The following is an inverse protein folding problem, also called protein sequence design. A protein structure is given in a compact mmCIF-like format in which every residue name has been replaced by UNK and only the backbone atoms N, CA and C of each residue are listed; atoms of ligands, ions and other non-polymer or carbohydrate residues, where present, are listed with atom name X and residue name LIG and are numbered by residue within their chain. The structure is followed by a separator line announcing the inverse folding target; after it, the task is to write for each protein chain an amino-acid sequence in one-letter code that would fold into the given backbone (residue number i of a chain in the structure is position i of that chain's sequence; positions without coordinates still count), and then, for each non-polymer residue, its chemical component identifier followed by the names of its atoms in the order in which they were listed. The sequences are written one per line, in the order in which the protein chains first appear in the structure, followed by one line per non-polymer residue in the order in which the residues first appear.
data_IF_217955293834
#
_entry.id   IF_217955293834
#
_cell.length_a   1.000
_cell.length_b   1.000
_cell.length_c   1.000
_cell.angle_alpha   90.00
_cell.angle_beta   90.00
_cell.angle_gamma   90.00
#
_symmetry.space_group_name_H-M   'P 1'
#
loop_
_entity.id
_entity.type
_entity.pdbx_description
1 polymer ?
#
# COMPACT_ATOMS: atom_id res chain seq x y z
N UNK A 1 -30.33 41.99 -13.23
CA UNK A 1 -31.10 40.29 -13.69
C UNK A 1 -30.22 39.53 -12.65
N UNK A 2 -30.24 39.18 -11.38
CA UNK A 2 -29.76 38.32 -10.62
C UNK A 2 -29.69 37.60 -10.92
N UNK A 3 -29.27 36.46 -11.67
CA UNK A 3 -29.37 35.15 -11.87
C UNK A 3 -28.66 35.01 -10.76
N UNK A 4 -29.96 33.85 -9.99
CA UNK A 4 -29.88 33.25 -8.64
C UNK A 4 -29.00 31.83 -9.05
N UNK A 5 -28.08 31.78 -9.17
CA UNK A 5 -27.39 30.50 -9.41
C UNK A 5 -28.27 29.16 -8.31
N UNK A 6 -28.84 28.33 -8.89
CA UNK A 6 -29.21 27.28 -8.16
C UNK A 6 -28.44 26.86 -7.22
N UNK A 7 -28.92 26.42 -5.91
CA UNK A 7 -28.77 25.98 -4.94
C UNK A 7 -27.34 25.01 -5.08
N UNK A 8 -26.32 24.48 -5.06
CA UNK A 8 -25.79 22.97 -4.91
C UNK A 8 -26.33 21.97 -4.76
N UNK A 9 -26.12 21.11 -5.85
CA UNK A 9 -27.16 19.40 -5.25
C UNK A 9 -25.59 18.77 -4.66
N UNK A 10 -25.98 18.89 -3.25
CA UNK A 10 -25.18 18.04 -2.17
C UNK A 10 -25.82 16.70 -1.82
N UNK A 11 -25.30 15.41 -1.60
CA UNK A 11 -25.00 14.35 -1.88
C UNK A 11 -25.95 13.92 -0.51
N UNK A 12 -26.80 12.85 -0.22
CA UNK A 12 -27.84 12.70 1.38
C UNK A 12 -26.35 12.77 2.02
N UNK A 13 -26.79 13.23 3.38
CA UNK A 13 -25.93 13.03 4.63
C UNK A 13 -26.45 12.49 5.82
N UNK A 14 -25.64 11.24 6.63
CA UNK A 14 -25.73 10.58 7.23
C UNK A 14 -26.50 11.03 8.49
N UNK A 15 -27.45 10.62 9.03
CA UNK A 15 -28.10 10.52 10.04
C UNK A 15 -27.24 10.92 11.97
N UNK A 16 -25.99 9.74 11.92
CA UNK A 16 -24.91 10.30 12.79
C UNK A 16 -23.84 10.78 12.51
N UNK A 17 -23.07 11.74 12.93
CA UNK A 17 -22.24 11.70 13.02
C UNK A 17 -20.76 11.04 13.12
N UNK A 18 -19.70 10.71 12.52
CA UNK A 18 -18.45 10.04 13.02
C UNK A 18 -17.35 10.39 12.33
N UNK A 19 -16.14 10.17 12.89
CA UNK A 19 -14.52 10.22 12.12
C UNK A 19 -14.56 9.03 11.74
N UNK A 20 -13.92 8.85 10.45
CA UNK A 20 -14.31 7.48 9.66
C UNK A 20 -12.72 7.20 9.52
N UNK A 21 -12.50 6.00 10.24
CA UNK A 21 -11.13 5.44 10.73
C UNK A 21 -10.73 5.78 12.29
N UNK A 22 -11.47 6.70 13.14
CA UNK A 22 -11.22 6.51 14.79
C UNK A 22 -11.68 5.12 15.38
N UNK A 23 -12.48 4.54 15.12
CA UNK A 23 -13.21 3.28 15.50
C UNK A 23 -13.36 1.96 14.52
N UNK A 24 -12.51 0.84 14.80
CA UNK A 24 -12.95 -0.44 14.19
C UNK A 24 -13.69 -0.77 13.39
N UNK A 25 -15.44 0.21 13.28
CA UNK A 25 -16.37 -0.27 12.88
C UNK A 25 -16.76 0.78 12.18
N UNK A 26 -15.76 1.67 11.49
CA UNK A 26 -15.72 2.33 10.64
C UNK A 26 -16.20 1.77 9.51
N UNK A 27 -15.92 0.84 8.67
CA UNK A 27 -15.94 0.22 7.79
C UNK A 27 -17.06 -0.58 7.93
N UNK A 28 -17.96 -1.21 8.69
CA UNK A 28 -19.73 -1.71 8.62
C UNK A 28 -20.14 -0.53 8.31
N UNK A 29 -19.61 0.69 9.23
CA UNK A 29 -20.72 1.99 8.76
C UNK A 29 -21.20 2.63 7.61
N UNK A 30 -19.61 2.51 7.21
CA UNK A 30 -19.62 3.05 5.47
C UNK A 30 -20.34 2.29 4.58
N UNK A 31 -20.35 1.25 4.80
CA UNK A 31 -21.15 -0.09 3.66
C UNK A 31 -22.60 0.26 4.11
N UNK A 32 -22.98 0.16 5.46
CA UNK A 32 -24.46 0.68 5.97
C UNK A 32 -24.83 2.14 5.20
N UNK A 33 -24.07 2.90 5.11
CA UNK A 33 -24.75 3.93 4.59
C UNK A 33 -24.69 4.37 2.90
N UNK A 34 -23.95 3.57 2.68
CA UNK A 34 -24.18 3.51 1.10
C UNK A 34 -25.54 2.10 0.94
N UNK A 35 -25.95 1.60 1.80
CA UNK A 35 -27.07 0.63 1.36
C UNK A 35 -28.57 1.79 1.75
N UNK A 36 -28.24 2.63 2.74
CA UNK A 36 -29.31 3.48 2.81
C UNK A 36 -29.58 4.81 2.10
N UNK A 37 -28.00 5.15 1.73
CA UNK A 37 -28.12 6.27 0.92
C UNK A 37 -27.65 6.64 -0.40
N UNK A 38 -27.40 4.97 -0.81
CA UNK A 38 -27.08 5.11 -2.12
C UNK A 38 -25.25 5.49 -2.65
N UNK A 39 -25.03 5.58 -3.67
CA UNK A 39 -23.35 5.37 -3.91
C UNK A 39 -22.38 6.39 -3.74
N UNK A 40 -23.00 7.58 -3.31
CA UNK A 40 -22.85 9.21 -3.14
C UNK A 40 -23.15 9.19 -1.98
N UNK A 41 -22.55 9.16 -0.91
CA UNK A 41 -23.32 10.16 0.73
C UNK A 41 -22.14 11.27 1.20
N UNK A 42 -22.42 12.02 2.10
CA UNK A 42 -21.56 12.61 3.09
C UNK A 42 -21.99 12.40 4.45
N UNK A 43 -20.88 12.23 5.34
CA UNK A 43 -20.89 12.33 7.12
C UNK A 43 -20.03 13.90 7.21
N UNK A 44 -20.79 14.37 8.81
CA UNK A 44 -20.27 15.29 9.19
C UNK A 44 -19.04 14.41 10.61
N UNK A 45 -18.08 15.12 10.08
CA UNK A 45 -16.39 14.62 11.29
C UNK A 45 -16.49 15.66 11.83
N UNK A 46 -16.85 15.46 13.41
CA UNK A 46 -16.75 15.63 14.54
C UNK A 46 -15.56 16.30 14.72
N UNK A 47 -14.48 15.81 14.89
CA UNK A 47 -13.01 16.09 14.91
C UNK A 47 -12.71 17.41 14.21
N UNK A 48 -12.87 17.27 12.74
CA UNK A 48 -12.96 18.10 12.14
C UNK A 48 -13.74 19.14 11.78
N UNK A 49 -14.76 18.94 12.16
CA UNK A 49 -16.04 20.10 11.96
C UNK A 49 -16.27 20.84 10.50
N UNK A 50 -16.46 19.48 10.01
CA UNK A 50 -16.53 19.62 7.92
C UNK A 50 -17.01 18.26 7.71
N UNK A 51 -18.14 18.62 6.45
CA UNK A 51 -18.32 17.14 6.11
C UNK A 51 -17.18 16.72 5.21
N UNK A 52 -17.29 15.29 5.14
CA UNK A 52 -16.65 14.39 4.07
C UNK A 52 -17.57 13.80 3.10
N UNK A 53 -17.02 13.55 1.94
CA UNK A 53 -18.13 12.82 1.23
C UNK A 53 -17.10 11.36 1.00
N UNK A 54 -18.37 10.43 0.62
CA UNK A 54 -18.05 9.14 0.32
C UNK A 54 -18.63 8.48 -1.13
N UNK A 55 -18.02 8.05 -2.00
CA UNK A 55 -18.07 7.49 -2.68
C UNK A 55 -17.65 5.97 -2.85
N UNK A 56 -18.46 5.26 -3.41
CA UNK A 56 -18.04 3.38 -3.79
C UNK A 56 -18.30 3.37 -5.52
N UNK A 57 -18.84 4.80 -6.00
CA UNK A 57 -18.94 4.30 -7.36
C UNK A 57 -17.89 4.31 -8.53
N UNK A 58 -17.82 3.48 -9.47
CA UNK A 58 -16.65 2.86 -10.38
C UNK A 58 -16.37 4.87 -10.64
N UNK A 59 -17.30 5.58 -11.59
CA UNK A 59 -16.94 6.44 -12.28
C UNK A 59 -16.53 7.52 -11.63
N UNK A 60 -16.75 7.65 -10.07
CA UNK A 60 -16.60 8.95 -9.71
C UNK A 60 -14.50 8.33 -8.98
N UNK A 61 -14.14 7.36 -9.45
CA UNK A 61 -13.28 6.90 -8.49
C UNK A 61 -12.46 7.32 -9.93
N UNK A 62 -12.94 6.80 -10.85
CA UNK A 62 -12.25 7.37 -12.66
C UNK A 62 -12.08 8.31 -13.09
N UNK A 63 -13.33 9.18 -12.28
CA UNK A 63 -12.95 10.69 -12.62
C UNK A 63 -11.97 11.25 -11.58
N UNK A 64 -12.04 11.28 -10.26
CA UNK A 64 -11.47 11.29 -9.39
C UNK A 64 -9.55 11.15 -9.45
N UNK A 65 -9.38 9.79 -9.82
CA UNK A 65 -8.22 9.25 -9.96
C UNK A 65 -7.41 9.45 -11.47
N UNK A 66 -8.44 9.31 -12.70
CA UNK A 66 -7.78 9.49 -13.98
C UNK A 66 -7.69 10.54 -14.80
N UNK A 67 -9.34 10.79 -15.13
CA UNK A 67 -10.27 11.83 -16.14
C UNK A 67 -9.50 13.49 -15.58
N UNK A 68 -9.74 13.56 -14.51
CA UNK A 68 -9.79 14.58 -13.27
C UNK A 68 -8.86 15.00 -12.68
N UNK A 69 -7.80 13.86 -12.60
CA UNK A 69 -7.01 13.65 -11.15
C UNK A 69 -5.94 15.34 -10.95
N UNK A 70 -5.95 15.99 -11.70
CA UNK A 70 -5.43 17.29 -11.66
C UNK A 70 -5.42 17.95 -10.42
N UNK A 71 -7.29 18.01 -10.53
CA UNK A 71 -7.94 18.79 -9.48
C UNK A 71 -7.95 18.38 -8.89
N UNK A 72 -7.54 17.46 -8.03
CA UNK A 72 -7.30 16.51 -6.88
C UNK A 72 -5.64 16.16 -5.92
N UNK A 73 -5.45 16.71 -5.02
CA UNK A 73 -4.77 16.42 -3.83
C UNK A 73 -5.21 15.27 -2.92
N UNK A 74 -4.08 15.01 -2.28
CA UNK A 74 -3.87 13.76 -1.42
C UNK A 74 -4.98 14.72 -0.18
N UNK A 75 -5.72 14.29 0.27
CA UNK A 75 -6.88 14.28 1.17
C UNK A 75 -6.66 14.33 2.48
N UNK A 76 -7.94 14.39 3.58
CA UNK A 76 -7.72 14.27 4.87
C UNK A 76 -6.90 13.01 5.71
N UNK A 77 -6.23 12.46 6.20
CA UNK A 77 -5.10 11.54 7.49
C UNK A 77 -4.19 11.54 6.49
N UNK A 78 -3.66 11.84 5.19
CA UNK A 78 -1.92 11.98 4.74
C UNK A 78 -1.07 13.34 5.60
N UNK A 79 -1.89 13.88 6.30
CA UNK A 79 -1.03 15.00 7.06
C UNK A 79 -0.36 14.13 8.35
N UNK A 80 -0.98 13.02 8.78
CA UNK A 80 -0.83 12.48 10.04
C UNK A 80 0.51 11.11 9.19
N UNK A 81 0.38 10.59 8.11
CA UNK A 81 1.35 9.87 7.28
C UNK A 81 2.54 10.66 7.30
N UNK A 82 2.35 11.73 6.93
CA UNK A 82 3.07 12.86 6.39
C UNK A 82 4.15 13.08 7.84
N UNK A 83 3.93 13.01 8.70
CA UNK A 83 4.86 13.02 9.96
C UNK A 83 5.36 11.89 9.80
N UNK A 84 5.25 11.14 9.66
CA UNK A 84 6.04 9.28 9.93
C UNK A 84 6.88 9.29 8.57
N UNK A 85 6.27 9.12 7.13
CA UNK A 85 7.21 9.46 6.01
C UNK A 85 7.22 10.04 5.58
N UNK A 86 7.53 11.59 5.76
CA UNK A 86 7.65 12.47 5.30
C UNK A 86 6.97 12.98 3.79
N UNK A 87 7.39 13.15 3.05
CA UNK A 87 6.98 13.88 1.62
C UNK A 87 7.56 12.54 0.47
N UNK A 88 7.32 11.31 1.28
CA UNK A 88 7.93 10.31 0.02
C UNK A 88 7.16 10.23 -1.14
N UNK A 89 6.82 9.52 -2.22
CA UNK A 89 6.17 9.28 -3.39
C UNK A 89 4.24 9.09 -2.88
N UNK A 90 4.04 8.20 -1.60
CA UNK A 90 2.45 8.22 -1.00
C UNK A 90 2.16 9.59 -0.86
N UNK A 91 2.59 10.65 0.20
CA UNK A 91 1.94 11.17 0.70
C UNK A 91 2.58 12.85 -0.22
N UNK A 92 3.65 12.96 -0.63
CA UNK A 92 3.87 13.78 -1.77
C UNK A 92 2.69 14.40 -2.89
N UNK A 93 2.29 15.72 -3.22
CA UNK A 93 1.38 16.28 -4.44
C UNK A 93 2.01 17.21 -5.09
N UNK A 94 1.09 17.62 -6.08
CA UNK A 94 1.77 18.59 -7.56
C UNK A 94 3.05 18.42 -7.86
N UNK A 95 4.12 19.13 -8.39
CA UNK A 95 5.09 19.07 -8.96
C UNK A 95 6.41 18.13 -8.54
N UNK A 96 6.40 18.01 -7.13
CA UNK A 96 6.91 17.56 -5.83
C UNK A 96 6.88 15.62 -6.57
N UNK A 97 5.44 15.21 -6.40
CA UNK A 97 5.03 13.81 -6.76
C UNK A 97 5.50 13.64 -8.24
N UNK A 98 5.43 14.52 -9.20
CA UNK A 98 5.26 13.81 -10.22
C UNK A 98 6.88 13.96 -10.52
N UNK A 99 7.60 14.65 -10.09
CA UNK A 99 9.22 14.11 -10.07
C UNK A 99 9.73 13.36 -10.00
N UNK A 100 9.05 12.97 -8.28
CA UNK A 100 9.37 11.05 -7.90
C UNK A 100 8.95 10.13 -8.61
N UNK A 101 7.77 10.69 -8.77
CA UNK A 101 6.83 9.30 -9.58
C UNK A 101 7.87 9.18 -11.06
N UNK A 102 7.95 10.22 -11.28
CA UNK A 102 9.09 10.02 -12.70
C UNK A 102 10.20 9.36 -12.83
N UNK A 103 11.36 9.83 -11.61
CA UNK A 103 12.45 9.21 -11.09
C UNK A 103 12.20 7.80 -10.24
N UNK A 104 11.83 7.69 -10.12
CA UNK A 104 10.80 6.13 -9.55
C UNK A 104 10.86 4.91 -10.39
N UNK A 105 9.80 5.71 -11.19
CA UNK A 105 9.34 4.74 -12.27
C UNK A 105 9.83 3.49 -13.13
N UNK A 106 11.33 4.08 -13.17
CA UNK A 106 12.11 3.03 -14.25
C UNK A 106 12.43 1.97 -13.30
N UNK A 107 12.85 2.45 -12.11
CA UNK A 107 13.14 0.58 -10.70
C UNK A 107 12.02 -0.31 -10.75
N UNK A 108 10.80 0.04 -11.01
CA UNK A 108 9.71 -0.91 -11.47
C UNK A 108 9.22 -1.81 -12.90
N UNK A 109 9.96 -0.60 -13.28
CA UNK A 109 9.89 -2.06 -14.82
C UNK A 109 10.37 -3.20 -14.69
N UNK A 110 9.03 -3.60 -15.44
CA UNK A 110 9.18 -5.81 -15.66
C UNK A 110 11.11 -6.39 -15.38
N UNK A 111 11.36 -5.86 -16.08
CA UNK A 111 12.71 -6.29 -16.50
C UNK A 111 13.90 -5.83 -15.40
N UNK A 112 13.86 -5.01 -14.55
CA UNK A 112 14.05 -4.76 -12.92
C UNK A 112 14.07 -5.79 -12.20
N UNK A 113 12.56 -5.48 -11.87
CA UNK A 113 11.62 -6.67 -11.36
C UNK A 113 12.00 -7.99 -11.15
N UNK A 114 12.09 -8.55 -12.57
CA UNK A 114 12.54 -9.93 -12.26
C UNK A 114 13.86 -10.97 -12.37
N UNK A 115 15.07 -9.48 -11.79
CA UNK A 115 16.16 -9.63 -11.14
C UNK A 115 15.92 -9.96 -9.63
N UNK A 116 14.87 -9.26 -9.17
CA UNK A 116 14.69 -9.71 -7.58
C UNK A 116 14.52 -10.97 -7.65
N UNK A 117 13.76 -11.72 -8.51
CA UNK A 117 12.97 -12.97 -8.57
C UNK A 117 13.60 -13.97 -7.68
N UNK A 118 15.02 -14.14 -7.80
CA UNK A 118 15.71 -15.18 -7.07
C UNK A 118 15.92 -14.70 -5.48
N UNK A 119 16.08 -13.55 -5.25
CA UNK A 119 16.15 -13.10 -3.69
C UNK A 119 15.09 -13.27 -3.37
N UNK A 120 13.57 -13.39 -3.88
CA UNK A 120 12.36 -13.63 -3.37
C UNK A 120 12.25 -14.74 -3.13
N UNK A 121 13.00 -15.95 -4.26
CA UNK A 121 12.78 -17.76 -4.11
C UNK A 121 13.75 -17.82 -2.81
N UNK A 122 14.94 -17.03 -2.68
CA UNK A 122 15.85 -17.56 -1.50
C UNK A 122 15.17 -17.19 -0.14
N UNK A 123 14.47 -16.09 0.08
CA UNK A 123 14.03 -15.37 0.89
C UNK A 123 12.98 -16.41 1.59
N UNK A 124 12.16 -16.76 0.61
CA UNK A 124 10.63 -18.09 0.87
C UNK A 124 11.46 -19.30 1.09
N UNK A 125 12.56 -19.90 0.46
CA UNK A 125 13.05 -21.07 1.05
C UNK A 125 13.69 -20.91 2.11
N UNK A 126 14.11 -19.86 2.85
CA UNK A 126 14.69 -19.74 4.18
C UNK A 126 13.54 -20.30 4.90
N UNK A 127 12.75 -19.40 4.44
CA UNK A 127 10.91 -19.28 5.65
C UNK A 127 10.57 -20.62 5.95
N UNK A 128 10.36 -21.24 4.28
CA UNK A 128 9.78 -22.74 4.10
C UNK A 128 10.97 -23.21 5.16
N UNK A 129 11.62 -23.43 5.16
CA UNK A 129 12.82 -24.97 6.05
C UNK A 129 12.16 -24.26 7.26
N UNK A 130 12.20 -23.07 7.54
CA UNK A 130 11.52 -23.05 9.22
C UNK A 130 10.11 -23.42 9.84
N UNK A 131 9.67 -23.50 9.18
CA UNK A 131 7.94 -23.59 8.85
C UNK A 131 7.96 -25.47 9.03
N UNK A 132 9.07 -26.08 7.79
CA UNK A 132 9.20 -27.34 7.76
C UNK A 132 10.10 -27.73 9.67
N UNK A 133 10.95 -26.86 10.31
CA UNK A 133 11.33 -27.15 10.96
C UNK A 133 10.53 -27.34 12.82
N UNK A 134 9.42 -26.54 12.00
CA UNK A 134 8.64 -26.27 13.19
C UNK A 134 7.61 -27.47 13.32
N UNK A 135 7.42 -27.58 12.04
CA UNK A 135 6.26 -29.13 11.88
C UNK A 135 6.96 -30.32 12.26
N UNK A 136 8.22 -30.57 12.18
CA UNK A 136 8.85 -32.07 12.44
C UNK A 136 9.22 -31.81 14.10
N UNK A 137 8.66 -30.75 14.61
CA UNK A 137 8.76 -30.38 16.11
C UNK A 137 7.16 -30.53 16.78
N UNK A 138 5.87 -31.11 15.96
CA UNK A 138 4.51 -30.93 16.27
C UNK A 138 4.54 -29.65 16.54
N UNK A 139 4.91 -28.46 16.51
CA UNK A 139 4.81 -26.86 16.70
C UNK A 139 3.60 -26.13 15.89
N UNK A 140 2.70 -25.35 15.94
CA UNK A 140 2.51 -24.39 15.32
C UNK A 140 2.66 -23.37 15.04
N UNK A 141 2.21 -22.78 13.68
CA UNK A 141 3.44 -21.64 13.37
C UNK A 141 1.99 -20.35 13.37
N UNK A 142 2.30 -19.21 13.69
CA UNK A 142 1.42 -18.11 13.49
C UNK A 142 1.53 -17.29 12.36
N UNK A 143 0.78 -17.86 11.13
CA UNK A 143 0.86 -17.40 10.25
C UNK A 143 1.13 -15.60 9.85
N UNK A 144 -0.45 -14.93 10.50
CA UNK A 144 0.15 -13.69 10.74
C UNK A 144 1.87 -12.75 10.95
N UNK A 145 2.16 -13.49 11.78
CA UNK A 145 3.10 -13.00 12.64
C UNK A 145 4.39 -13.47 10.92
N UNK A 146 4.16 -14.51 10.42
CA UNK A 146 5.34 -15.16 9.68
C UNK A 146 5.00 -14.71 8.39
N UNK A 147 4.12 -13.91 7.70
CA UNK A 147 3.68 -13.38 6.44
C UNK A 147 4.34 -12.01 6.77
N UNK A 148 4.08 -11.35 8.42
CA UNK A 148 4.83 -9.87 8.54
C UNK A 148 6.41 -9.53 7.65
N UNK A 149 7.17 -11.01 8.52
CA UNK A 149 8.56 -10.89 8.53
C UNK A 149 8.69 -11.59 7.00
N UNK A 150 8.00 -12.27 6.73
CA UNK A 150 8.94 -12.58 5.27
C UNK A 150 8.37 -11.23 4.32
N UNK A 151 6.91 -10.26 4.52
CA UNK A 151 6.68 -9.11 3.64
C UNK A 151 8.26 -8.57 3.94
N UNK A 152 8.38 -7.82 5.20
CA UNK A 152 9.25 -7.46 5.67
C UNK A 152 10.54 -7.34 5.31
N UNK A 153 11.52 -8.80 5.22
CA UNK A 153 12.40 -9.23 4.81
C UNK A 153 12.55 -8.96 3.43
N UNK A 154 11.47 -9.29 2.57
CA UNK A 154 11.73 -9.33 0.49
C UNK A 154 12.05 -7.73 0.46
N UNK A 155 10.92 -6.72 0.81
CA UNK A 155 11.01 -5.29 1.04
C UNK A 155 12.28 -4.80 1.57
N UNK A 156 12.87 -5.45 2.28
CA UNK A 156 14.33 -4.97 2.89
C UNK A 156 16.05 -5.36 2.25
N UNK A 157 15.29 -6.70 1.91
CA UNK A 157 16.22 -6.69 0.65
C UNK A 157 16.38 -6.50 -0.81
N UNK A 158 14.74 -6.19 -1.38
CA UNK A 158 14.73 -5.61 -2.36
C UNK A 158 15.54 -4.11 -2.52
N UNK A 159 15.49 -3.20 -1.15
CA UNK A 159 16.17 -1.82 -0.47
C UNK A 159 17.84 -1.69 -0.70
N UNK A 160 18.24 -2.75 0.09
CA UNK A 160 19.29 -2.78 0.85
C UNK A 160 19.97 -3.95 0.43
N UNK A 161 19.34 -5.06 -0.84
CA UNK A 161 20.65 -6.02 -0.92
C UNK A 161 21.41 -6.70 0.62
N UNK A 162 22.67 -6.25 0.05
CA UNK A 162 23.55 -7.43 0.89
C UNK A 162 23.94 -6.46 2.35
N UNK A 163 23.26 -5.36 2.43
CA UNK A 163 23.71 -4.38 3.45
C UNK A 163 22.80 -4.43 4.44
N UNK A 164 21.68 -5.52 3.96
CA UNK A 164 20.53 -5.41 5.39
C UNK A 164 21.18 -6.14 6.86
N UNK A 165 22.23 -7.51 6.06
CA UNK A 165 22.72 -8.27 7.11
C UNK A 165 23.65 -7.32 7.83
N UNK A 166 24.33 -6.27 7.13
CA UNK A 166 25.17 -5.10 8.46
C UNK A 166 24.41 -4.31 9.31
N UNK A 167 22.95 -3.92 8.15
CA UNK A 167 22.26 -3.22 9.29
C UNK A 167 21.38 -3.91 10.39
N UNK A 168 21.13 -5.58 10.35
CA UNK A 168 20.69 -6.06 10.87
C UNK A 168 21.05 -6.58 11.99
N UNK A 169 22.56 -6.66 11.95
CA UNK A 169 23.59 -7.15 12.80
C UNK A 169 24.07 -5.97 14.18
N UNK A 170 23.22 -4.36 13.84
CA UNK A 170 24.14 -3.74 14.52
C UNK A 170 23.72 -3.68 16.44
N UNK A 171 24.52 -3.33 17.33
CA UNK A 171 24.46 -3.78 18.08
C UNK A 171 23.10 -2.62 18.97
N UNK A 172 22.64 -3.15 19.30
CA UNK A 172 21.05 -2.50 19.84
C UNK A 172 19.79 -3.45 19.93
N UNK A 173 20.21 -5.11 18.36
CA UNK A 173 18.88 -5.52 17.73
C UNK A 173 18.50 -4.45 16.48
N UNK A 174 17.63 -5.76 15.60
CA UNK A 174 17.27 -4.83 14.59
C UNK A 174 16.46 -3.98 14.54
N UNK A 175 17.44 -3.31 13.89
CA UNK A 175 16.19 -1.72 14.06
C UNK A 175 15.48 -2.02 12.95
N UNK A 176 14.86 -2.65 12.41
CA UNK A 176 13.71 -2.95 11.30
C UNK A 176 12.24 -3.79 12.19
N UNK A 177 12.85 -4.36 13.38
CA UNK A 177 11.80 -5.05 14.19
C UNK A 177 10.63 -3.91 14.89
N UNK A 178 10.76 -2.44 14.96
CA UNK A 178 9.82 -1.19 14.44
C UNK A 178 8.60 -1.87 14.05
N UNK A 179 8.54 -2.12 13.08
CA UNK A 179 7.74 -2.33 11.64
C UNK A 179 6.61 -3.97 12.05
N UNK A 180 7.53 -4.66 13.02
CA UNK A 180 7.06 -5.84 13.49
C UNK A 180 6.39 -6.48 14.96
N UNK A 181 6.35 -4.94 15.38
CA UNK A 181 6.22 -4.80 17.16
C UNK A 181 5.15 -4.47 16.62
N UNK A 182 3.90 -5.08 18.02
CA UNK A 182 2.66 -4.47 18.11
C UNK A 182 2.68 -3.56 19.19
N UNK A 183 3.65 -3.50 19.79
CA UNK A 183 3.85 -2.00 20.84
C UNK A 183 3.53 -0.53 20.22
N UNK A 184 2.72 -0.16 20.89
CA UNK A 184 1.72 1.20 20.96
C UNK A 184 2.66 2.23 20.27
N UNK A 185 2.33 2.88 19.31
CA UNK A 185 2.87 4.13 18.74
C UNK A 185 3.06 5.21 19.70
N UNK A 186 4.19 4.69 20.44
CA UNK A 186 4.19 5.91 21.66
C UNK A 186 5.63 6.44 21.71
N UNK A 187 6.43 7.11 22.55
CA UNK A 187 7.55 7.69 22.70
C UNK A 187 8.81 6.77 22.00
N UNK A 188 8.66 5.62 22.61
CA UNK A 188 9.83 4.38 22.32
C UNK A 188 9.67 4.66 20.96
N UNK A 189 8.40 4.24 20.27
CA UNK A 189 8.26 3.76 18.50
C UNK A 189 9.00 5.27 17.94
N UNK A 190 8.75 6.50 18.33
CA UNK A 190 9.40 7.73 17.89
C UNK A 190 10.16 8.08 17.87
N UNK A 191 11.12 7.05 19.07
CA UNK A 191 12.90 7.40 18.99
C UNK A 191 13.57 6.09 18.51
N UNK A 192 13.07 4.96 18.18
CA UNK A 192 13.28 3.67 17.33
C UNK A 192 13.55 3.98 15.67
N UNK A 193 12.08 4.56 15.54
CA UNK A 193 11.99 5.25 13.94
C UNK A 193 13.01 6.72 13.78
N UNK A 194 13.23 7.31 14.63
CA UNK A 194 14.53 8.14 14.51
C UNK A 194 15.71 7.52 14.46
N UNK A 195 16.07 6.14 14.96
CA UNK A 195 17.61 5.42 15.03
C UNK A 195 17.65 5.00 13.62
N UNK A 196 16.22 4.23 13.24
CA UNK A 196 16.15 4.12 11.84
C UNK A 196 16.42 4.73 10.90
N UNK A 197 16.20 5.88 10.78
CA UNK A 197 15.91 7.17 10.12
C UNK A 197 17.71 7.69 9.94
N UNK A 198 17.96 7.77 10.95
CA UNK A 198 19.87 8.01 11.15
C UNK A 198 20.61 6.46 10.98
N UNK A 199 20.01 5.93 10.67
CA UNK A 199 20.90 4.69 10.28
C UNK A 199 20.86 4.38 8.51
N UNK A 200 19.32 4.94 8.12
CA UNK A 200 19.29 5.25 6.66
C UNK A 200 19.89 6.09 5.90
N UNK A 201 20.47 7.10 6.72
CA UNK A 201 20.84 8.42 6.07
C UNK A 201 22.43 7.47 6.08
N UNK A 202 23.29 7.33 7.20
CA UNK A 202 24.38 6.48 6.85
C UNK A 202 24.75 5.84 5.85
N UNK A 203 23.70 5.06 5.66
CA UNK A 203 24.34 3.70 4.60
C UNK A 203 23.88 4.61 3.12
N UNK A 204 22.91 6.57 2.89
CA UNK A 204 22.69 6.65 1.83
C UNK A 204 23.80 7.46 1.40
N UNK A 205 24.76 8.00 2.83
CA UNK A 205 26.34 8.78 2.97
C UNK A 205 26.77 7.77 2.26
N UNK A 206 27.14 6.60 3.06
CA UNK A 206 28.25 5.83 2.35
C UNK A 206 28.38 5.32 1.22
N UNK A 207 27.15 4.69 0.53
CA UNK A 207 27.02 4.37 -0.69
C UNK A 207 26.98 5.48 -1.86
N UNK A 208 27.36 6.95 -1.51
CA UNK A 208 27.19 8.15 -1.95
C UNK A 208 28.63 8.18 -2.60
N UNK A 209 29.32 7.82 -1.78
CA UNK A 209 31.21 7.38 -1.96
C UNK A 209 31.71 6.23 -2.68
N UNK A 210 31.37 5.16 -2.93
CA UNK A 210 30.80 4.25 -3.65
C UNK A 210 30.80 4.26 -5.34
N UNK A 211 31.12 3.41 -6.26
CA UNK A 211 30.36 3.45 -7.76
C UNK A 211 29.14 3.25 -7.54
N UNK A 212 28.38 3.82 -9.01
CA UNK A 212 27.14 3.72 -8.69
C UNK A 212 26.96 2.27 -9.12
N UNK A 213 27.59 1.71 -10.01
CA UNK A 213 27.06 0.16 -10.17
C UNK A 213 27.24 -0.91 -9.56
N UNK A 214 28.35 -0.60 -7.90
CA UNK A 214 28.27 -1.58 -7.01
C UNK A 214 26.99 -2.75 -6.54
N UNK A 215 25.53 -1.71 -6.11
CA UNK A 215 24.42 -2.53 -5.76
C UNK A 215 23.70 -2.25 -6.72
N UNK A 216 23.46 -3.94 -6.79
CA UNK A 216 21.80 -3.90 -7.99
C UNK A 216 20.66 -4.10 -6.79
N UNK A 217 20.04 -3.14 -6.35
CA UNK A 217 19.02 -3.25 -5.48
C UNK A 217 18.38 -1.67 -5.22
N UNK A 218 16.83 -1.19 -4.92
CA UNK A 218 16.32 0.09 -4.79
C UNK A 218 17.04 1.39 -4.15
N UNK A 219 17.43 1.30 -3.37
CA UNK A 219 18.67 2.66 -2.78
C UNK A 219 19.65 2.72 -3.84
N UNK A 220 20.06 1.42 -4.56
CA UNK A 220 21.71 1.95 -5.64
C UNK A 220 20.36 2.39 -6.55
N UNK A 221 19.91 1.89 -6.70
CA UNK A 221 18.85 2.32 -8.53
C UNK A 221 17.80 3.97 -8.26
N UNK A 222 17.58 4.17 -7.17
CA UNK A 222 17.35 5.91 -6.64
C UNK A 222 18.03 6.55 -6.22
N UNK A 223 19.86 5.99 -5.81
CA UNK A 223 20.99 6.93 -6.28
C UNK A 223 21.22 7.83 -7.34
N UNK A 224 21.17 6.26 -8.01
CA UNK A 224 21.07 6.29 -9.82
C UNK A 224 20.55 7.60 -10.51
N UNK A 225 18.82 7.74 -10.27
CA UNK A 225 18.30 8.20 -10.82
C UNK A 225 18.77 10.03 -10.57
N UNK A 226 18.43 10.52 -12.05
CA UNK A 226 17.80 12.03 -12.25
C UNK A 226 16.63 12.40 -13.23
N UNK A 227 16.50 13.43 -12.57
CA UNK A 227 15.45 14.32 -13.08
C UNK A 227 16.13 14.56 -14.52
N UNK A 228 15.04 14.28 -15.52
CA UNK A 228 15.69 14.41 -16.88
C UNK A 228 15.42 15.80 -17.50
N UNK A 229 14.98 16.82 -16.92
CA UNK A 229 14.75 18.51 -17.48
C UNK A 229 16.47 18.96 -16.96
N UNK A 230 16.53 18.77 -15.14
CA UNK A 230 17.65 19.01 -14.42
C UNK A 230 18.96 18.64 -14.20
N UNK A 231 18.47 17.29 -14.85
CA UNK A 231 19.91 16.34 -14.26
C UNK A 231 20.35 16.12 -12.90
N UNK A 232 19.37 16.37 -11.77
CA UNK A 232 19.66 16.82 -10.86
C UNK A 232 18.69 14.84 -9.83
N UNK A 233 19.87 14.68 -9.20
CA UNK A 233 19.50 13.42 -8.00
C UNK A 233 18.37 13.92 -6.80
N UNK A 234 18.16 12.90 -6.10
CA UNK A 234 17.13 13.07 -5.23
C UNK A 234 18.12 13.65 -3.67
N UNK A 235 17.68 14.70 -2.90
CA UNK A 235 18.48 14.85 -1.54
C UNK A 235 18.63 13.88 -0.79
N UNK A 236 19.41 13.92 0.38
CA UNK A 236 19.89 12.84 1.38
C UNK A 236 17.83 13.03 1.85
N UNK A 237 17.18 13.91 1.89
CA UNK A 237 16.03 13.84 2.86
C UNK A 237 14.77 13.42 1.74
N UNK A 238 15.00 13.38 0.68
CA UNK A 238 14.35 12.80 -0.33
C UNK A 238 14.27 11.66 -0.37
N UNK A 239 15.27 11.11 -0.55
CA UNK A 239 16.32 9.80 -0.47
C UNK A 239 15.33 9.21 1.37
N UNK A 240 15.62 9.58 2.05
CA UNK A 240 15.31 8.59 3.24
C UNK A 240 13.57 9.25 3.38
N UNK A 241 13.03 9.95 2.71
CA UNK A 241 11.48 10.01 2.95
C UNK A 241 10.99 8.96 1.77
N UNK A 242 11.79 8.34 0.73
CA UNK A 242 10.92 7.47 -0.37
C UNK A 242 11.15 6.04 0.41
N UNK A 243 12.99 6.06 0.84
CA UNK A 243 12.95 4.74 1.34
C UNK A 243 12.46 4.40 2.38
N UNK A 244 12.43 5.05 3.57
CA UNK A 244 10.76 5.20 4.27
C UNK A 244 9.59 4.62 4.42
N UNK A 245 9.14 5.67 2.99
CA UNK A 245 7.50 5.38 2.51
C UNK A 245 7.92 3.73 1.63
N UNK A 246 8.57 3.18 0.90
CA UNK A 246 8.94 1.97 0.41
C UNK A 246 8.35 0.43 1.33
N UNK A 247 9.60 0.78 2.61
CA UNK A 247 9.36 -0.31 3.65
C UNK A 247 7.82 -0.33 4.07
N UNK A 248 7.17 0.85 4.74
CA UNK A 248 5.90 0.79 4.98
C UNK A 248 5.23 0.43 4.06
N UNK A 249 4.80 1.07 2.94
CA UNK A 249 4.27 0.55 1.42
C UNK A 249 4.38 -1.09 1.25
N UNK A 250 5.42 -1.48 1.20
CA UNK A 250 5.64 -2.49 1.12
C UNK A 250 5.45 -3.97 1.86
N UNK A 251 5.51 -3.38 3.17
CA UNK A 251 5.54 -4.58 4.49
C UNK A 251 4.08 -4.58 4.75
N UNK A 252 2.62 -4.12 5.47
CA UNK A 252 1.92 -3.90 5.73
C UNK A 252 0.92 -4.34 4.82
N UNK A 253 1.06 -4.08 3.41
CA UNK A 253 -0.06 -4.41 2.70
C UNK A 253 0.16 -5.45 2.35
N UNK A 254 1.41 -6.33 2.01
CA UNK A 254 1.50 -7.68 1.10
C UNK A 254 1.52 -8.33 2.16
N UNK A 255 1.84 -8.20 3.50
CA UNK A 255 1.39 -9.02 4.66
C UNK A 255 0.10 -9.37 4.90
N UNK A 256 -0.75 -8.10 4.82
CA UNK A 256 -2.16 -8.31 5.05
C UNK A 256 -2.80 -9.23 3.94
N UNK A 257 -1.94 -9.36 2.52
CA UNK A 257 -2.78 -9.66 1.45
C UNK A 257 -2.41 -11.35 1.76
N UNK A 258 -1.11 -11.79 2.50
CA UNK A 258 -0.84 -13.18 2.26
C UNK A 258 -1.57 -13.51 3.10
N UNK A 259 -1.65 -12.68 4.63
CA UNK A 259 -2.73 -12.99 5.33
C UNK A 259 -4.06 -13.65 5.00
N UNK A 260 -4.60 -12.76 4.27
CA UNK A 260 -6.14 -12.83 4.22
C UNK A 260 -6.19 -13.99 2.95
N UNK A 261 -5.44 -14.22 2.13
CA UNK A 261 -5.21 -15.45 1.20
C UNK A 261 -5.11 -16.91 2.03
N UNK A 262 -4.28 -16.41 2.87
CA UNK A 262 -4.50 -18.37 3.58
C UNK A 262 -5.63 -18.33 4.62
N UNK A 263 -5.99 -17.11 5.05
CA UNK A 263 -7.47 -17.29 5.93
C UNK A 263 -8.42 -17.94 4.76
N UNK A 264 -8.62 -17.34 3.72
CA UNK A 264 -9.56 -17.84 2.90
C UNK A 264 -9.40 -19.39 2.18
N UNK A 265 -8.15 -19.56 1.95
CA UNK A 265 -7.74 -20.83 1.60
C UNK A 265 -8.30 -21.64 2.28
N UNK A 266 -7.84 -21.38 3.49
CA UNK A 266 -8.04 -22.34 4.72
C UNK A 266 -9.88 -22.76 4.76
N UNK A 267 -10.71 -22.07 4.28
CA UNK A 267 -12.06 -21.53 4.50
C UNK A 267 -12.87 -22.34 3.11
N UNK A 268 -11.82 -22.41 2.24
CA UNK A 268 -12.22 -23.01 0.72
C UNK A 268 -11.11 -24.31 0.16
N UNK A 269 -11.55 -25.71 0.98
CA UNK A 269 -10.20 -26.70 0.53
C UNK A 269 -10.49 -27.18 -0.98
N UNK A 270 -11.96 -26.65 -1.95
CA UNK A 270 -11.81 -27.04 -3.64
C UNK A 270 -10.94 -25.78 -3.73
N UNK A 271 -10.69 -24.74 -3.57
CA UNK A 271 -9.61 -24.12 -4.17
C UNK A 271 -8.60 -24.39 -3.96
N UNK A 272 -8.27 -24.53 -2.58
CA UNK A 272 -7.00 -25.00 -2.19
C UNK A 272 -6.09 -26.10 -3.13
N UNK A 273 -7.52 -27.63 -3.62
CA UNK A 273 -6.85 -28.73 -4.02
C UNK A 273 -6.90 -28.08 -5.22
N UNK A 274 -7.17 -26.87 -6.15
CA UNK A 274 -7.13 -26.74 -7.58
C UNK A 274 -5.83 -25.61 -7.72
N UNK A 275 -5.17 -25.10 -6.69
CA UNK A 275 -4.11 -24.38 -6.89
C UNK A 275 -2.58 -25.35 -6.40
N UNK A 276 -3.06 -26.66 -5.60
CA UNK A 276 -2.17 -27.36 -5.65
C UNK A 276 -2.14 -28.36 -7.34
N UNK A 277 -3.25 -28.53 -7.51
CA UNK A 277 -3.36 -29.22 -9.32
C UNK A 277 -2.19 -28.45 -9.95
N UNK A 278 -2.48 -26.85 -10.23
CA UNK A 278 -1.81 -26.06 -10.86
C UNK A 278 -0.39 -26.20 -10.73
N UNK A 279 0.01 -26.08 -9.13
CA UNK A 279 1.49 -25.87 -8.89
C UNK A 279 2.01 -27.41 -9.36
N UNK A 280 1.47 -28.50 -8.90
CA UNK A 280 2.04 -30.12 -8.84
C UNK A 280 2.00 -30.71 -10.49
N UNK A 281 1.67 -29.60 -11.69
CA UNK A 281 1.48 -29.92 -13.38
C UNK A 281 2.52 -28.91 -13.74
N UNK A 282 3.46 -28.57 -12.78
CA UNK A 282 4.41 -27.35 -13.01
C UNK A 282 5.99 -28.20 -13.44
N UNK A 283 6.58 -27.92 -14.45
CA UNK A 283 7.90 -28.69 -14.65
C UNK A 283 9.07 -28.32 -13.35
N UNK A 284 9.38 -29.49 -13.19
CA UNK A 284 10.16 -29.76 -12.34
C UNK A 284 11.27 -28.57 -11.76
N UNK A 285 11.52 -28.09 -12.73
CA UNK A 285 12.80 -26.62 -12.78
C UNK A 285 12.06 -25.49 -13.26
N UNK A 286 11.11 -25.33 -12.29
CA UNK A 286 10.30 -24.07 -12.71
C UNK A 286 11.41 -22.73 -13.26
N UNK A 287 10.92 -21.89 -14.21
CA UNK A 287 11.29 -20.46 -14.31
C UNK A 287 11.03 -19.65 -12.96
N UNK A 288 12.88 -18.75 -12.38
CA UNK A 288 12.56 -18.29 -11.65
C UNK A 288 11.87 -17.09 -11.81
N UNK A 289 11.02 -16.81 -10.21
CA UNK A 289 10.69 -15.44 -10.01
C UNK A 289 9.38 -14.95 -11.05
N UNK A 290 9.27 -13.93 -11.55
CA UNK A 290 8.23 -13.90 -12.22
C UNK A 290 7.70 -14.35 -13.44
N UNK A 291 8.51 -14.79 -14.12
CA UNK A 291 8.59 -15.92 -15.18
C UNK A 291 7.60 -16.78 -14.07
N UNK A 292 7.76 -17.87 -13.74
CA UNK A 292 6.96 -18.57 -12.82
C UNK A 292 5.94 -18.14 -12.40
N UNK A 293 5.84 -16.71 -11.84
CA UNK A 293 3.86 -15.92 -11.83
C UNK A 293 3.33 -16.31 -12.83
N UNK A 294 4.05 -16.27 -14.28
CA UNK A 294 2.92 -15.72 -15.48
C UNK A 294 2.28 -17.39 -15.74
N UNK A 295 2.90 -18.63 -15.28
CA UNK A 295 2.05 -19.85 -15.33
C UNK A 295 1.53 -20.18 -14.43
N UNK A 296 1.33 -19.70 -13.33
CA UNK A 296 0.70 -19.80 -12.27
C UNK A 296 -0.89 -18.92 -12.23
N UNK A 297 -1.92 -18.68 -13.40
CA UNK A 297 -3.04 -18.22 -13.42
C UNK A 297 -4.03 -18.57 -12.52
N UNK A 298 -4.28 -19.80 -11.73
CA UNK A 298 -5.34 -19.67 -10.72
C UNK A 298 -4.69 -19.47 -9.69
N UNK A 299 -3.53 -19.65 -9.03
CA UNK A 299 -2.65 -19.02 -7.92
C UNK A 299 -2.80 -17.12 -7.77
N UNK A 300 -2.79 -16.85 -8.96
CA UNK A 300 -3.15 -15.74 -9.48
C UNK A 300 -4.45 -14.50 -9.12
N UNK A 301 -5.49 -15.71 -9.50
CA UNK A 301 -6.69 -15.52 -9.55
C UNK A 301 -6.81 -15.78 -8.01
N UNK A 302 -6.34 -15.97 -7.09
CA UNK A 302 -7.01 -16.00 -5.81
C UNK A 302 -6.03 -15.04 -5.26
N UNK A 303 -4.96 -14.42 -5.55
CA UNK A 303 -4.47 -13.19 -5.08
C UNK A 303 -5.06 -12.15 -5.42
N UNK A 304 -6.08 -12.17 -6.82
CA UNK A 304 -6.94 -10.88 -7.43
C UNK A 304 -8.20 -10.42 -6.72
N UNK A 305 -8.99 -12.43 -6.63
CA UNK A 305 -9.66 -12.31 -5.73
C UNK A 305 -9.74 -11.61 -4.10
N UNK A 306 -8.21 -12.41 -3.32
CA UNK A 306 -8.54 -11.61 -2.18
C UNK A 306 -8.18 -10.22 -1.81
N UNK A 307 -7.84 -9.90 -3.15
CA UNK A 307 -7.51 -8.08 -2.77
C UNK A 307 -8.81 -7.62 -3.18
N UNK A 308 -9.65 -7.88 -3.94
CA UNK A 308 -10.91 -7.97 -3.94
C UNK A 308 -11.86 -8.03 -2.83
N UNK A 309 -12.07 -8.85 -2.14
CA UNK A 309 -12.82 -9.14 -0.93
C UNK A 309 -11.86 -8.76 0.58
N UNK A 310 -10.75 -8.21 0.73
CA UNK A 310 -9.97 -7.77 1.33
C UNK A 310 -8.99 -6.66 0.90
N UNK A 311 -9.27 -5.96 0.54
CA UNK A 311 -8.14 -4.57 0.02
C UNK A 311 -7.51 -3.95 1.10
N UNK A 312 -6.23 -4.27 1.40
CA UNK A 312 -5.62 -3.78 2.09
C UNK A 312 -5.58 -2.11 2.13
N UNK A 313 -6.05 -1.45 1.43
CA UNK A 313 -6.10 -0.28 1.41
C UNK A 313 -7.54 -0.22 0.79
N UNK A 314 -8.34 -0.21 2.23
CA UNK A 314 -10.30 -0.29 2.06
C UNK A 314 -10.58 0.72 1.51
N UNK A 315 -10.05 2.41 2.13
CA UNK A 315 -10.30 3.85 2.07
C UNK A 315 -9.55 4.84 1.73
N UNK A 316 -9.24 5.57 0.90
CA UNK A 316 -8.33 6.75 0.72
C UNK A 316 -8.76 7.80 0.48
N UNK A 317 -8.21 9.16 0.51
CA UNK A 317 -8.96 9.90 0.73
C UNK A 317 -8.55 11.02 -0.54
N UNK A 318 -8.95 11.91 -1.48
CA UNK A 318 -8.69 13.20 -1.99
C UNK A 318 -9.20 14.10 -1.35
N UNK A 319 -8.92 15.00 -2.19
CA UNK A 319 -9.38 16.72 -1.79
C UNK A 319 -9.69 17.30 -3.08
N UNK A 320 -10.79 17.96 -3.45
CA UNK A 320 -11.30 18.93 -4.45
C UNK A 320 -9.80 19.94 -4.69
N UNK A 321 -9.38 20.68 -5.17
CA UNK A 321 -8.78 21.79 -5.67
C UNK A 321 -9.80 22.85 -5.81
N UNK A 322 -10.25 22.60 -6.74
CA UNK A 322 -11.46 23.43 -7.63
C UNK A 322 -12.59 22.81 -7.61
N UNK A 323 -13.80 23.38 -7.99
CA UNK A 323 -15.56 23.12 -7.80
C UNK A 323 -15.54 21.81 -8.67
N UNK A 324 -15.73 20.51 -8.67
CA UNK A 324 -16.06 19.95 -9.78
C UNK A 324 -17.68 19.35 -10.36
N UNK A 325 -17.59 18.42 -10.75
CA UNK A 325 -19.23 17.53 -10.89
C UNK A 325 -19.21 15.90 -10.66
N UNK A 326 -19.64 15.53 -9.65
CA UNK A 326 -19.74 14.25 -9.43
C UNK A 326 -20.97 13.54 -10.65
N UNK A 327 -21.48 12.23 -10.93
CA UNK A 327 -23.12 11.81 -11.27
C UNK A 327 -23.51 12.57 -10.17
N UNK A 328 -24.54 13.31 -11.41
CA UNK A 328 -25.90 13.54 -9.69
C UNK A 328 -25.19 15.29 -8.87
N UNK A 329 -24.26 15.27 -8.50
CA UNK A 329 -23.96 16.05 -7.42
C UNK A 329 -22.58 17.26 -7.55
N UNK A 330 -23.21 18.52 -6.85
CA UNK A 330 -21.64 19.35 -7.82
C UNK A 330 -21.16 19.33 -6.28
N UNK A 331 -19.90 18.96 -6.53
CA UNK A 331 -18.66 18.80 -5.60
C UNK A 331 -17.82 19.76 -5.41
N UNK A 332 -18.34 21.30 -4.31
CA UNK A 332 -17.26 22.25 -3.70
C UNK A 332 -15.82 22.05 -3.89
N UNK A 333 -15.32 23.18 -4.04
CA UNK A 333 -13.82 23.35 -3.90
C UNK A 333 -13.39 23.16 -2.22
N UNK A 334 -12.38 22.46 -2.19
CA UNK A 334 -11.76 22.36 -0.86
C UNK A 334 -12.23 20.82 -0.03
N UNK A 335 -13.14 20.41 -1.00
CA UNK A 335 -14.14 18.86 -0.48
C UNK A 335 -13.02 17.75 0.16
N UNK A 336 -13.14 17.30 0.93
CA UNK A 336 -12.69 16.31 0.88
C UNK A 336 -13.71 15.29 0.75
N UNK A 337 -13.10 14.23 -0.27
CA UNK A 337 -13.93 12.53 -0.72
C UNK A 337 -13.14 11.90 0.18
N UNK A 338 -13.79 10.77 0.36
CA UNK A 338 -13.26 9.41 0.65
C UNK A 338 -13.45 8.09 -0.65
N UNK A 339 -12.60 7.28 -1.47
CA UNK A 339 -12.91 6.46 -2.27
C UNK A 339 -12.95 5.34 -1.52
N UNK A 340 -13.90 4.50 -1.33
CA UNK A 340 -14.03 3.50 -0.66
C UNK A 340 -14.13 1.88 -1.60
N UNK A 341 -13.30 1.63 -1.89
CA UNK A 341 -12.77 0.06 -2.63
C UNK A 341 -13.33 -1.11 -2.48
N UNK A 342 -13.48 -1.09 -0.85
CA UNK A 342 -13.94 -2.27 0.03
C UNK A 342 -15.71 -2.49 -0.67
N UNK A 343 -16.55 -1.41 0.15
CA UNK A 343 -17.40 -1.59 -0.42
C UNK A 343 -18.40 -1.36 -1.90
N UNK A 344 -16.93 -0.97 -2.71
CA UNK A 344 -17.15 -1.08 -4.26
C UNK A 344 -16.66 -2.57 -4.58
N UNK A 345 -15.86 -3.30 -4.06
CA UNK A 345 -15.50 -4.52 -4.97
C UNK A 345 -16.84 -5.73 -4.26
N UNK A 346 -17.87 -5.25 -3.58
CA UNK A 346 -18.66 -5.91 -2.72
C UNK A 346 -19.93 -5.48 -3.55
N UNK A 347 -19.76 -4.51 -4.10
CA UNK A 347 -21.14 -3.45 -4.55
C UNK A 347 -21.63 -4.86 -5.49
N UNK A 348 -23.23 -5.01 -5.30
CA UNK A 348 -24.32 -6.08 -6.03
C UNK A 348 -24.63 -5.67 -7.61
N UNK A 349 -24.65 -4.55 -7.86
CA UNK A 349 -24.61 -3.79 -9.17
C UNK A 349 -23.62 -4.42 -9.75
N UNK A 350 -22.12 -4.55 -9.98
CA UNK A 350 -20.84 -4.73 -10.43
C UNK A 350 -20.50 -6.33 -10.52
N UNK A 351 -20.63 -6.61 -9.39
CA UNK A 351 -20.25 -8.37 -8.74
C UNK A 351 -21.56 -9.32 -8.86
N UNK A 352 -21.11 -10.20 -9.11
CA UNK A 352 -22.66 -11.53 -9.27
C UNK A 352 -22.27 -11.94 -8.39
N UNK A 353 -21.07 -12.32 -7.84
CA UNK A 353 -21.38 -12.77 -6.40
C UNK A 353 -20.94 -12.17 -5.12
N UNK A 354 -20.75 -10.96 -4.56
CA UNK A 354 -20.49 -9.63 -3.53
C UNK A 354 -19.75 -10.76 -2.85
N UNK A 355 -20.07 -11.44 -2.11
CA UNK A 355 -18.98 -12.25 -0.97
C UNK A 355 -18.70 -13.28 -1.23
N UNK A 356 -18.94 -14.14 -2.08
CA UNK A 356 -18.49 -15.44 -2.92
C UNK A 356 -17.39 -15.57 -3.50
#
# INVERSE_FOLDING_TARGET
MNETNPAPRLPPEAAEPFDIGATPDSLPRITRLFDELGDICRVYAPSRRSHTWLSNHPDDIKRVLVSNHRNYVKGIGFDRVRILLGNGIVTSDGELWKRQRYMMQPIFHRRVLTQFGRMIDEANDRFLAGWAAQAARGNTVNVTNDMSALALEVILRSLFGTDLDLLAAQPGGNPFDIFTDESARDLRFAYRFRQLTKLIQQLIERRRSEPAESHFDFLGMLLAARNRETGAGMTDREMIDEVTTLIVAGHETTANTLNCAWYLLSQHPQVEAKMHAEIDSMPEEPAPGLARMEELGYAKSIIDETLRLYPPVWVFSRRAIDADVLPGFDLPAGTDLRLCPSPLHRHPRYWKDPEG
#
